data_IF_121809486233
#
_entry.id   IF_121809486233
#
_cell.length_a   1.000
_cell.length_b   1.000
_cell.length_c   1.000
_cell.angle_alpha   90.00
_cell.angle_beta   90.00
_cell.angle_gamma   90.00
#
_symmetry.space_group_name_H-M   'P 1'
#
loop_
_entity.id
_entity.type
_entity.pdbx_description
1 polymer ?
2 water ?
#
# COMPACT_ATOMS: atom_id res chain seq x y z
N UNK A 2 -11.25 -2.39 14.16
CA UNK A 2 -12.39 -2.44 13.26
C UNK A 2 -12.45 -1.20 12.37
N UNK A 3 -12.09 -0.04 12.93
CA UNK A 3 -11.96 1.19 12.16
C UNK A 3 -10.57 1.38 11.58
N UNK A 4 -9.59 0.58 12.03
CA UNK A 4 -8.26 0.56 11.46
C UNK A 4 -7.82 -0.88 11.26
N UNK A 5 -7.10 -1.12 10.18
CA UNK A 5 -6.52 -2.43 9.89
C UNK A 5 -5.11 -2.22 9.38
N UNK A 6 -4.14 -2.83 10.05
CA UNK A 6 -2.73 -2.65 9.73
C UNK A 6 -2.23 -3.82 8.89
N UNK A 7 -1.55 -3.49 7.79
CA UNK A 7 -0.87 -4.45 6.93
C UNK A 7 0.63 -4.25 7.04
N UNK A 8 1.38 -5.34 7.08
CA UNK A 8 2.83 -5.29 7.15
C UNK A 8 3.40 -6.29 6.15
N UNK A 9 4.49 -5.90 5.50
CA UNK A 9 5.06 -6.68 4.42
C UNK A 9 6.51 -6.27 4.25
N UNK A 10 7.37 -7.24 3.96
CA UNK A 10 8.76 -6.97 3.64
C UNK A 10 8.98 -7.16 2.14
N UNK A 11 10.00 -6.49 1.61
CA UNK A 11 10.29 -6.55 0.19
C UNK A 11 11.79 -6.40 -0.04
N UNK A 12 12.21 -6.77 -1.24
CA UNK A 12 13.61 -6.61 -1.64
C UNK A 12 13.82 -5.18 -2.13
N UNK A 13 14.87 -4.53 -1.62
CA UNK A 13 15.04 -3.08 -1.76
C UNK A 13 14.97 -2.62 -3.21
N UNK A 14 15.42 -3.44 -4.16
CA UNK A 14 15.43 -3.00 -5.54
C UNK A 14 14.21 -3.33 -6.36
N UNK A 15 13.29 -4.13 -5.83
CA UNK A 15 12.19 -4.67 -6.61
C UNK A 15 11.04 -3.68 -6.71
N UNK A 16 9.94 -4.11 -7.33
CA UNK A 16 8.70 -3.34 -7.41
C UNK A 16 7.57 -4.20 -6.87
N UNK A 17 6.85 -3.69 -5.88
CA UNK A 17 5.83 -4.45 -5.18
C UNK A 17 4.49 -4.24 -5.87
N UNK A 18 3.76 -5.33 -6.08
CA UNK A 18 2.42 -5.31 -6.67
C UNK A 18 1.41 -5.68 -5.59
N UNK A 19 0.51 -4.76 -5.29
CA UNK A 19 -0.48 -4.93 -4.25
C UNK A 19 -1.88 -4.68 -4.81
N UNK A 20 -2.86 -5.37 -4.24
CA UNK A 20 -4.25 -5.10 -4.56
C UNK A 20 -4.78 -3.99 -3.65
N UNK A 21 -5.55 -3.08 -4.24
CA UNK A 21 -6.20 -2.05 -3.46
C UNK A 21 -7.14 -2.69 -2.45
N UNK A 22 -7.13 -2.26 -1.19
CA UNK A 22 -8.10 -2.81 -0.23
C UNK A 22 -9.53 -2.39 -0.53
N UNK A 23 -9.71 -1.42 -1.42
CA UNK A 23 -11.00 -0.80 -1.68
C UNK A 23 -11.09 -0.42 -3.15
N UNK A 24 -12.32 -0.42 -3.67
CA UNK A 24 -12.52 -0.14 -5.09
C UNK A 24 -12.38 1.35 -5.40
N UNK A 25 -12.93 2.21 -4.54
CA UNK A 25 -12.93 3.65 -4.76
C UNK A 25 -12.70 4.36 -3.42
N UNK A 26 -11.48 4.22 -2.89
CA UNK A 26 -11.07 4.90 -1.69
C UNK A 26 -10.05 5.99 -1.99
N UNK A 27 -9.67 6.70 -0.93
CA UNK A 27 -8.65 7.73 -1.01
C UNK A 27 -7.33 7.20 -0.46
N UNK A 28 -6.24 7.60 -1.10
CA UNK A 28 -4.90 7.15 -0.76
C UNK A 28 -4.07 8.32 -0.27
N UNK A 29 -3.22 8.05 0.71
CA UNK A 29 -2.31 9.03 1.27
C UNK A 29 -0.98 8.33 1.52
N UNK A 30 0.09 8.85 0.93
CA UNK A 30 1.37 8.20 1.08
C UNK A 30 2.50 9.11 0.66
N UNK A 31 3.72 8.62 0.88
CA UNK A 31 4.92 9.34 0.51
C UNK A 31 5.38 9.04 -0.91
N UNK A 32 4.80 8.03 -1.55
CA UNK A 32 5.01 7.69 -2.94
C UNK A 32 3.77 8.03 -3.75
N UNK A 33 3.93 8.49 -4.99
CA UNK A 33 2.76 8.74 -5.83
C UNK A 33 2.02 7.44 -6.11
N UNK A 34 0.69 7.52 -6.07
CA UNK A 34 -0.14 6.35 -6.33
C UNK A 34 -0.02 5.94 -7.79
N UNK A 35 0.40 4.70 -8.04
CA UNK A 35 0.53 4.16 -9.39
C UNK A 35 -0.53 3.09 -9.59
N UNK A 36 -1.75 3.45 -9.98
CA UNK A 36 -2.81 2.45 -10.12
C UNK A 36 -2.64 1.59 -11.36
N UNK A 37 -3.08 0.34 -11.24
CA UNK A 37 -2.94 -0.62 -12.34
C UNK A 37 -4.25 -1.32 -12.65
N UNK A 38 -4.18 -2.40 -13.43
CA UNK A 38 -5.36 -3.17 -13.78
C UNK A 38 -5.73 -4.14 -12.66
N UNK A 39 -6.99 -4.58 -12.68
CA UNK A 39 -7.54 -5.48 -11.66
C UNK A 39 -7.45 -4.86 -10.27
N UNK A 40 -7.62 -3.54 -10.20
CA UNK A 40 -7.57 -2.79 -8.95
C UNK A 40 -6.28 -3.07 -8.17
N UNK A 41 -5.17 -3.13 -8.90
CA UNK A 41 -3.85 -3.25 -8.30
C UNK A 41 -3.17 -1.89 -8.26
N UNK A 42 -2.04 -1.83 -7.55
CA UNK A 42 -1.19 -0.66 -7.58
C UNK A 42 0.23 -1.08 -7.25
N UNK A 43 1.19 -0.34 -7.80
CA UNK A 43 2.60 -0.68 -7.70
C UNK A 43 3.38 0.47 -7.08
N UNK A 44 4.51 0.13 -6.49
CA UNK A 44 5.42 1.13 -5.97
C UNK A 44 6.77 0.47 -5.71
N UNK A 45 7.82 1.26 -5.87
CA UNK A 45 9.17 0.77 -5.62
C UNK A 45 9.33 0.43 -4.14
N UNK A 46 10.06 -0.65 -3.88
CA UNK A 46 10.26 -1.13 -2.52
C UNK A 46 11.22 -0.19 -1.79
N UNK A 47 10.67 0.65 -0.92
CA UNK A 47 11.43 1.40 0.07
C UNK A 47 10.64 1.38 1.37
N UNK A 48 11.34 1.37 2.49
CA UNK A 48 10.67 1.28 3.78
C UNK A 48 9.80 2.51 4.02
N UNK A 49 8.49 2.36 3.90
CA UNK A 49 7.59 3.50 3.92
C UNK A 49 6.25 3.07 4.51
N UNK A 50 5.39 4.06 4.73
CA UNK A 50 4.04 3.83 5.22
C UNK A 50 3.05 4.63 4.38
N UNK A 51 1.94 3.99 4.03
CA UNK A 51 0.86 4.66 3.32
C UNK A 51 -0.46 4.14 3.85
N UNK A 52 -1.53 4.87 3.54
CA UNK A 52 -2.84 4.60 4.11
C UNK A 52 -3.93 4.72 3.05
N UNK A 53 -5.00 3.96 3.25
CA UNK A 53 -6.20 3.98 2.42
C UNK A 53 -7.41 4.27 3.31
N UNK A 54 -8.04 5.42 3.09
CA UNK A 54 -9.34 5.70 3.69
C UNK A 54 -10.43 5.17 2.77
N UNK A 55 -11.41 4.48 3.35
CA UNK A 55 -12.27 3.65 2.53
C UNK A 55 -13.74 3.90 2.83
N UNK A 56 -14.62 3.67 1.85
CA UNK A 56 -16.04 4.00 2.05
C UNK A 56 -16.68 3.27 3.22
N UNK A 57 -16.29 2.02 3.47
CA UNK A 57 -16.85 1.28 4.60
C UNK A 57 -16.39 1.83 5.95
N UNK A 58 -15.49 2.81 5.96
CA UNK A 58 -15.04 3.42 7.19
C UNK A 58 -13.79 2.84 7.81
N UNK A 59 -13.15 1.87 7.17
CA UNK A 59 -11.96 1.21 7.72
C UNK A 59 -10.72 1.84 7.11
N UNK A 60 -9.83 2.34 7.97
CA UNK A 60 -8.56 2.92 7.53
C UNK A 60 -7.51 1.82 7.47
N UNK A 61 -7.08 1.47 6.26
CA UNK A 61 -6.04 0.48 6.05
C UNK A 61 -4.68 1.18 6.02
N UNK A 62 -3.84 0.87 7.01
CA UNK A 62 -2.50 1.43 7.14
C UNK A 62 -1.50 0.36 6.72
N UNK A 63 -0.70 0.66 5.70
CA UNK A 63 0.30 -0.28 5.21
C UNK A 63 1.69 0.14 5.68
N UNK A 64 2.51 -0.85 6.03
CA UNK A 64 3.91 -0.64 6.35
C UNK A 64 4.75 -1.61 5.55
N UNK A 65 5.65 -1.07 4.72
CA UNK A 65 6.66 -1.87 4.04
C UNK A 65 8.00 -1.69 4.73
N UNK A 66 8.76 -2.77 4.84
CA UNK A 66 10.15 -2.71 5.28
C UNK A 66 11.02 -3.28 4.17
N UNK A 67 11.92 -2.45 3.64
CA UNK A 67 12.84 -2.88 2.60
C UNK A 67 13.99 -3.67 3.21
N UNK A 68 14.43 -4.70 2.50
CA UNK A 68 15.49 -5.59 2.96
C UNK A 68 16.60 -5.64 1.92
N UNK A 69 17.84 -5.47 2.37
CA UNK A 69 19.01 -5.63 1.51
C UNK A 69 19.36 -7.11 1.47
N UNK A 70 18.89 -7.81 0.44
CA UNK A 70 19.05 -9.25 0.34
C UNK A 70 18.77 -9.73 -1.09
#
# INVERSE_FOLDING_TARGET
MTCELYHYQECVRGTTVLLKEPCSSGTYEGNSPFHPLADNKFALTCFSTQFAFACPDGVKHVYQLRARSVSPKLFIRQEEVQEL
#
